data_IF_685720969795
#
_entry.id   IF_685720969795
#
_cell.length_a   1.000
_cell.length_b   1.000
_cell.length_c   1.000
_cell.angle_alpha   90.00
_cell.angle_beta   90.00
_cell.angle_gamma   90.00
#
_symmetry.space_group_name_H-M   'P 1'
#
loop_
_entity.id
_entity.type
_entity.pdbx_description
1 polymer ?
#
# COMPACT_ATOMS: atom_id res chain seq x y z
N UNK A 1 4.86 4.34 -0.60
CA UNK A 1 4.23 3.94 -2.18
C UNK A 1 4.00 3.40 -2.04
N UNK A 2 2.74 2.88 -2.94
CA UNK A 2 2.12 1.28 -3.03
C UNK A 2 1.87 1.91 -4.87
N UNK A 3 3.02 0.99 -5.19
CA UNK A 3 3.03 1.39 -7.28
C UNK A 3 3.96 -0.37 -7.65
N UNK A 4 4.15 -0.02 -8.79
CA UNK A 4 5.09 -0.90 -9.96
C UNK A 4 6.45 -0.76 -9.59
N UNK A 5 7.11 -1.18 -10.21
CA UNK A 5 8.34 -1.27 -10.14
C UNK A 5 9.43 -0.09 -9.98
N UNK A 6 9.11 1.27 -10.51
CA UNK A 6 9.48 2.49 -11.09
C UNK A 6 9.25 3.32 -10.05
N UNK A 7 8.11 2.79 -9.51
CA UNK A 7 7.55 3.90 -8.62
C UNK A 7 8.49 3.35 -6.99
N UNK A 8 8.27 2.49 -6.42
CA UNK A 8 9.15 1.65 -5.76
C UNK A 8 10.74 2.10 -5.62
N UNK A 9 11.50 2.27 -7.08
CA UNK A 9 12.73 2.37 -7.22
C UNK A 9 12.86 3.66 -6.95
N UNK A 10 11.71 4.69 -7.16
CA UNK A 10 11.77 6.20 -6.83
C UNK A 10 11.42 6.29 -5.41
N UNK A 11 10.90 5.35 -5.04
CA UNK A 11 10.29 6.19 -3.51
C UNK A 11 11.92 5.21 -3.14
N UNK A 12 12.04 3.91 -3.27
CA UNK A 12 13.36 3.87 -2.19
C UNK A 12 14.64 4.87 -2.21
N UNK A 13 14.81 5.46 -3.60
CA UNK A 13 16.03 6.76 -3.87
C UNK A 13 15.65 7.81 -2.95
N UNK A 14 14.56 7.79 -2.72
CA UNK A 14 14.11 8.88 -1.65
C UNK A 14 14.39 8.42 -0.08
N UNK A 15 14.24 7.33 0.24
CA UNK A 15 13.94 7.02 1.58
C UNK A 15 12.79 6.91 2.08
N UNK A 16 11.52 6.66 0.94
CA UNK A 16 10.09 6.14 1.41
C UNK A 16 9.74 4.79 1.31
N UNK A 17 9.04 4.36 2.50
CA UNK A 17 8.66 3.10 2.19
C UNK A 17 8.06 2.55 1.42
N UNK A 18 8.33 1.49 0.87
CA UNK A 18 7.41 1.30 -0.72
C UNK A 18 7.19 -0.35 -0.22
N UNK A 19 5.96 -0.77 -0.90
CA UNK A 19 5.26 -2.09 -1.20
C UNK A 19 4.92 -2.15 -2.47
N UNK A 20 5.36 -3.64 -2.66
CA UNK A 20 4.53 -3.85 -3.92
C UNK A 20 3.06 -4.76 -3.98
N UNK A 21 2.48 -4.34 -5.48
CA UNK A 21 1.41 -5.16 -5.54
C UNK A 21 1.12 -6.46 -4.85
N UNK A 22 2.58 -7.29 -5.33
CA UNK A 22 2.31 -8.66 -4.90
C UNK A 22 2.25 -8.90 -2.71
N UNK A 23 2.77 -7.73 -2.60
CA UNK A 23 3.37 -8.01 -1.21
C UNK A 23 1.98 -7.33 -0.42
N UNK A 24 1.26 -6.78 -1.42
CA UNK A 24 -0.42 -6.07 -0.97
C UNK A 24 -1.57 -6.86 -0.98
N UNK A 25 -1.16 -8.17 -2.28
CA UNK A 25 -1.99 -9.01 -2.49
C UNK A 25 -2.19 -9.96 -0.96
N UNK A 26 -0.75 -10.77 -0.56
CA UNK A 26 -0.13 -11.53 0.53
C UNK A 26 -1.01 -10.43 1.65
N UNK A 27 -1.15 -9.40 2.01
CA UNK A 27 -1.57 -8.63 3.02
C UNK A 27 -3.15 -8.59 2.90
N UNK A 28 -3.96 -9.10 1.88
CA UNK A 28 -4.73 -9.24 2.02
C UNK A 28 -5.98 -9.62 2.99
N UNK A 29 -5.48 -11.01 2.78
CA UNK A 29 -5.88 -12.49 3.74
C UNK A 29 -6.14 -11.71 4.84
N UNK A 30 -4.95 -10.80 5.32
CA UNK A 30 -5.14 -10.68 7.14
C UNK A 30 -5.29 -8.83 8.01
N UNK A 31 -6.63 -9.38 8.16
CA UNK A 31 -7.16 -7.58 8.68
C UNK A 31 -6.38 -7.33 9.57
N UNK A 32 -5.64 -7.76 10.58
CA UNK A 32 -5.10 -7.45 11.80
C UNK A 32 -3.62 -6.57 10.79
N UNK A 33 -2.86 -7.05 10.51
CA UNK A 33 -1.87 -6.24 9.47
C UNK A 33 -2.43 -5.40 8.93
N UNK A 34 -3.56 -5.15 8.27
CA UNK A 34 -3.60 -4.27 7.31
C UNK A 34 -4.12 -3.01 8.75
N UNK A 35 -4.78 -3.05 9.47
CA UNK A 35 -5.05 -2.41 10.61
C UNK A 35 -3.66 -2.11 11.26
N UNK A 36 -2.32 -2.74 11.12
CA UNK A 36 -1.29 -2.28 12.13
C UNK A 36 -0.75 -1.32 10.79
N UNK A 37 -0.59 -1.62 9.60
CA UNK A 37 -0.14 -0.47 8.69
C UNK A 37 -0.75 0.56 8.82
N UNK A 38 -2.32 1.00 8.68
CA UNK A 38 -2.99 1.92 8.68
C UNK A 38 -2.67 2.53 9.60
N UNK A 39 -2.63 2.14 10.90
CA UNK A 39 -1.86 3.12 11.84
C UNK A 39 -0.53 3.57 11.79
N UNK A 40 0.63 3.09 11.22
CA UNK A 40 1.52 3.26 11.37
C UNK A 40 2.34 4.45 10.08
N UNK A 41 1.29 4.92 9.18
CA UNK A 41 1.17 5.44 8.25
C UNK A 41 0.26 6.60 7.90
N UNK A 42 0.54 7.72 7.90
CA UNK A 42 -0.72 9.13 8.14
C UNK A 42 -1.32 8.79 6.34
N UNK A 43 -0.34 8.58 5.40
CA UNK A 43 -1.28 8.52 4.16
C UNK A 43 -0.23 7.97 3.37
N UNK A 44 -0.70 7.27 1.94
CA UNK A 44 -0.80 6.39 0.99
C UNK A 44 -0.77 6.99 -0.17
N UNK A 45 0.32 7.21 -0.77
CA UNK A 45 0.83 7.12 -2.15
C UNK A 45 0.69 6.15 -3.01
N UNK A 46 -0.26 6.13 -4.22
CA UNK A 46 -0.07 4.90 -5.05
C UNK A 46 -0.22 5.00 -6.33
N UNK A 47 0.14 4.65 -7.24
CA UNK A 47 -0.14 4.43 -8.77
C UNK A 47 -1.57 4.35 -9.90
N UNK A 48 -1.90 5.31 -10.16
CA UNK A 48 -3.56 4.76 -10.93
C UNK A 48 -3.68 4.11 -11.17
N UNK A 49 -2.95 2.79 -11.29
CA UNK A 49 -3.14 1.57 -11.73
C UNK A 49 -3.59 0.46 -10.57
N UNK A 50 -2.95 0.59 -9.47
CA UNK A 50 -3.53 0.15 -8.00
C UNK A 50 -4.51 0.75 -7.02
N UNK A 51 -4.64 2.41 -7.54
CA UNK A 51 -5.36 2.99 -6.57
C UNK A 51 -7.02 2.40 -6.64
N UNK A 52 -7.37 1.77 -8.16
CA UNK A 52 -8.52 0.94 -7.81
C UNK A 52 -8.51 0.17 -7.00
N UNK A 53 -7.43 -0.51 -6.84
CA UNK A 53 -7.62 -2.42 -6.36
C UNK A 53 -7.70 -1.98 -4.88
N UNK A 54 -6.83 -0.87 -4.32
CA UNK A 54 -6.54 0.00 -3.01
C UNK A 54 -7.68 -0.69 -1.95
N UNK A 55 -8.78 0.24 -2.28
CA UNK A 55 -10.42 0.15 -1.58
C UNK A 55 -10.88 -1.43 -1.42
N UNK A 56 -10.39 -1.99 -2.20
CA UNK A 56 -10.79 -3.42 -2.17
C UNK A 56 -9.75 -4.85 -1.63
N UNK A 57 -8.84 -4.32 -1.60
CA UNK A 57 -7.52 -4.81 -1.40
C UNK A 57 -7.66 -4.84 0.13
N UNK A 58 -7.46 -3.92 0.50
CA UNK A 58 -7.33 -3.34 1.85
C UNK A 58 -8.32 -3.30 2.69
N UNK A 59 -9.51 -2.95 2.14
CA UNK A 59 -10.87 -2.69 2.65
C UNK A 59 -10.96 -1.31 3.27
N UNK A 60 -12.13 -1.44 4.01
CA UNK A 60 -12.98 0.24 4.65
C UNK A 60 -11.74 0.41 5.82
N UNK A 61 -10.66 -0.64 6.44
CA UNK A 61 -9.84 -0.06 7.12
C UNK A 61 -8.64 0.55 7.27
N UNK A 62 -8.20 1.04 5.90
CA UNK A 62 -7.84 2.38 5.25
C UNK A 62 -8.11 3.51 4.89
N UNK A 63 -9.82 3.52 5.27
CA UNK A 63 -10.29 5.04 4.95
C UNK A 63 -11.21 5.22 6.26
N UNK A 64 -10.68 5.91 6.73
CA UNK A 64 -11.89 6.74 8.35
C UNK A 64 -10.98 7.99 8.59
#
# INVERSE_FOLDING_TARGET
>A
VLGDQHDIDRAKHHGVDAMSSDDLKKLNKNKKLIKKLARKYDAFVASDALIKQIPRLLGPGLSK
#
